data_IF_571502101367
#
_entry.id   IF_571502101367
#
_cell.length_a   1.000
_cell.length_b   1.000
_cell.length_c   1.000
_cell.angle_alpha   90.00
_cell.angle_beta   90.00
_cell.angle_gamma   90.00
#
_symmetry.space_group_name_H-M   'P 1'
#
loop_
_entity.id
_entity.type
_entity.pdbx_description
1 polymer ?
#
# COMPACT_ATOMS: atom_id res chain seq x y z
N UNK A 1 -6.12 8.34 19.16
CA UNK A 1 -4.70 8.68 18.77
C UNK A 1 -4.21 8.74 17.53
N UNK A 2 -4.35 7.56 16.46
CA UNK A 2 -4.02 7.56 15.15
C UNK A 2 -4.94 8.43 14.03
N UNK A 3 -5.94 9.35 14.32
CA UNK A 3 -6.46 10.20 13.48
C UNK A 3 -5.73 11.42 13.70
N UNK A 4 -5.33 11.37 14.84
CA UNK A 4 -4.47 13.21 15.64
C UNK A 4 -3.36 13.01 14.97
N UNK A 5 -2.97 11.74 14.88
CA UNK A 5 -1.09 11.96 14.26
C UNK A 5 -1.22 12.20 13.06
N UNK A 6 -2.25 11.61 11.85
CA UNK A 6 -2.34 11.96 10.83
C UNK A 6 -2.76 13.41 10.43
N UNK A 7 -3.74 14.23 11.13
CA UNK A 7 -3.99 15.55 11.42
C UNK A 7 -2.39 16.21 11.61
N UNK A 8 -1.73 16.08 12.68
CA UNK A 8 -0.68 16.95 12.97
C UNK A 8 0.16 16.48 11.77
N UNK A 9 0.53 15.74 11.23
CA UNK A 9 1.36 15.07 9.86
C UNK A 9 0.92 16.34 8.63
N UNK A 10 -0.45 16.23 8.74
CA UNK A 10 -0.86 17.39 7.26
C UNK A 10 -0.75 18.19 8.01
N UNK A 11 -0.99 18.89 9.00
CA UNK A 11 -1.00 20.21 9.11
C UNK A 11 0.94 20.72 9.55
N UNK A 12 1.63 19.67 9.41
CA UNK A 12 2.83 20.09 9.42
C UNK A 12 3.56 20.40 8.81
N UNK A 13 3.03 19.29 7.40
CA UNK A 13 3.62 19.48 5.88
C UNK A 13 3.01 20.80 5.02
N UNK A 14 1.16 21.24 5.52
CA UNK A 14 0.72 22.48 4.75
C UNK A 14 1.52 23.42 4.59
N UNK A 15 2.13 23.69 5.74
CA UNK A 15 3.05 24.89 5.59
C UNK A 15 4.42 24.74 4.60
N UNK A 16 5.15 24.08 4.16
CA UNK A 16 5.96 23.25 3.07
C UNK A 16 4.99 23.34 2.14
N UNK A 17 4.04 22.22 1.57
CA UNK A 17 3.68 22.23 -0.04
C UNK A 17 2.48 23.43 -0.23
N UNK A 18 1.97 24.00 -0.99
CA UNK A 18 1.21 24.78 -1.88
C UNK A 18 0.00 24.27 -2.26
N UNK A 19 0.40 23.21 -3.06
CA UNK A 19 -0.48 22.64 -4.29
C UNK A 19 -1.29 21.37 -3.50
N UNK A 20 -2.46 21.95 -3.89
CA UNK A 20 -3.62 20.65 -3.20
C UNK A 20 -3.12 19.32 -3.53
N UNK A 21 -2.58 18.90 -4.40
CA UNK A 21 -2.10 17.52 -5.29
C UNK A 21 -0.77 17.31 -4.49
N UNK A 22 -0.16 18.08 -3.64
CA UNK A 22 1.27 17.69 -2.76
C UNK A 22 0.84 17.75 -1.44
N UNK A 23 -0.41 18.39 -0.50
CA UNK A 23 -0.77 17.90 -0.16
C UNK A 23 -1.78 16.74 0.56
N UNK A 24 -2.44 16.49 -0.52
CA UNK A 24 -3.54 15.20 -0.49
C UNK A 24 -2.00 13.87 -0.52
N UNK A 25 -1.09 14.28 -0.97
CA UNK A 25 -0.26 13.25 -1.43
C UNK A 25 0.90 13.11 0.24
N UNK A 26 1.13 13.98 1.02
CA UNK A 26 1.48 14.21 2.45
C UNK A 26 1.01 12.85 2.67
N UNK A 27 0.08 12.69 3.14
CA UNK A 27 -0.89 12.07 4.07
C UNK A 27 -0.72 10.06 3.13
N UNK A 28 -0.68 10.73 1.82
CA UNK A 28 -0.86 8.91 1.62
C UNK A 28 1.14 8.58 1.98
N UNK A 29 2.17 9.41 1.38
CA UNK A 29 3.40 9.30 1.86
C UNK A 29 3.52 8.93 3.00
N UNK A 30 2.91 9.14 4.28
CA UNK A 30 3.18 9.07 5.61
C UNK A 30 2.42 7.67 5.93
N UNK A 31 0.90 7.70 5.40
CA UNK A 31 0.55 5.89 5.76
C UNK A 31 1.17 4.99 4.95
N UNK A 32 1.56 5.01 3.92
CA UNK A 32 2.38 4.30 3.26
C UNK A 32 3.99 3.86 3.77
N UNK A 33 4.39 4.97 4.23
CA UNK A 33 5.75 4.70 5.43
C UNK A 33 5.93 4.11 6.63
N UNK A 34 4.28 4.53 7.23
CA UNK A 34 4.05 3.95 8.81
C UNK A 34 3.64 2.06 8.06
N UNK A 35 2.68 1.81 7.10
CA UNK A 35 2.55 0.48 6.88
C UNK A 35 3.80 -0.15 6.51
N UNK A 36 4.99 0.31 5.65
CA UNK A 36 5.87 -0.28 5.31
C UNK A 36 6.85 -0.65 6.40
N UNK A 37 6.94 0.48 7.48
CA UNK A 37 7.54 -0.18 8.81
C UNK A 37 6.77 -1.64 9.93
N UNK A 38 5.56 -1.12 9.39
CA UNK A 38 4.94 -1.87 10.44
C UNK A 38 5.00 -3.48 10.17
N UNK A 39 4.52 -3.32 8.43
CA UNK A 39 4.87 -4.58 8.11
C UNK A 39 6.52 -5.61 8.29
N UNK A 40 7.38 -4.58 8.57
CA UNK A 40 8.93 -5.58 8.19
C UNK A 40 8.92 -6.49 9.18
N UNK A 41 8.37 -6.86 11.00
CA UNK A 41 9.09 -7.81 11.53
C UNK A 41 7.77 -8.95 10.63
N UNK A 42 6.86 -9.04 9.95
CA UNK A 42 5.90 -9.84 9.35
C UNK A 42 7.23 -10.69 7.86
N UNK A 43 7.25 -9.56 7.04
CA UNK A 43 7.85 -9.44 6.08
C UNK A 43 9.42 -10.80 6.52
N UNK A 44 9.78 -10.15 7.65
CA UNK A 44 10.79 -10.63 7.83
C UNK A 44 10.43 -12.17 8.34
N UNK A 45 9.99 -12.68 9.05
CA UNK A 45 9.06 -14.13 9.52
C UNK A 45 8.92 -15.05 7.74
N UNK A 46 8.43 -14.46 7.32
CA UNK A 46 7.88 -14.79 6.22
C UNK A 46 9.57 -15.28 4.86
N UNK A 47 9.99 -14.26 4.87
CA UNK A 47 11.14 -14.54 4.81
C UNK A 47 11.86 -15.46 5.03
N UNK A 48 12.32 -15.56 6.10
CA UNK A 48 13.18 -16.47 7.42
C UNK A 48 12.49 -17.67 7.40
N UNK A 49 11.94 -17.95 7.09
CA UNK A 49 10.48 -19.43 6.92
C UNK A 49 10.68 -19.62 5.65
N UNK A 50 11.26 -19.33 4.64
CA UNK A 50 11.58 -19.70 3.78
C UNK A 50 9.82 -19.54 2.42
N UNK A 51 9.55 -18.50 3.26
CA UNK A 51 7.96 -18.07 2.28
C UNK A 51 6.63 -18.48 3.05
N UNK A 52 6.86 -19.09 4.18
CA UNK A 52 5.86 -19.88 4.62
C UNK A 52 4.86 -19.13 5.11
N UNK A 53 3.33 -18.89 4.83
CA UNK A 53 2.60 -18.14 5.24
C UNK A 53 2.00 -18.26 6.99
N UNK A 54 1.91 -19.08 7.12
CA UNK A 54 1.45 -20.09 8.53
C UNK A 54 2.70 -19.91 9.52
N UNK A 55 3.92 -19.97 9.31
CA UNK A 55 5.29 -19.19 10.27
C UNK A 55 5.32 -17.77 10.69
N UNK A 56 4.48 -16.99 10.06
CA UNK A 56 4.40 -15.75 10.17
C UNK A 56 3.48 -15.19 11.02
N UNK A 57 4.49 -14.76 12.60
CA UNK A 57 4.16 -14.32 13.79
C UNK A 57 3.05 -13.44 13.96
N UNK A 58 1.53 -13.98 14.63
CA UNK A 58 0.39 -12.70 14.92
C UNK A 58 0.76 -12.02 15.55
N UNK A 59 1.43 -11.16 16.27
CA UNK A 59 2.07 -9.61 16.84
C UNK A 59 0.96 -9.52 16.85
N UNK A 60 -0.31 -9.65 17.79
CA UNK A 60 -1.64 -8.81 17.27
C UNK A 60 -1.70 -7.32 17.68
N UNK A 61 -0.42 -6.71 18.59
CA UNK A 61 -0.70 -5.35 19.22
C UNK A 61 -0.33 -5.04 18.28
N UNK A 62 0.80 -5.26 17.50
CA UNK A 62 1.24 -4.54 16.39
C UNK A 62 0.62 -4.59 15.17
N UNK A 63 -0.29 -5.78 14.87
CA UNK A 63 -0.64 -6.02 13.32
C UNK A 63 -2.19 -5.20 13.70
N UNK A 64 -3.20 -5.02 14.54
CA UNK A 64 -4.28 -4.89 14.67
C UNK A 64 -3.93 -2.79 15.03
N UNK A 65 -2.93 -2.48 15.64
CA UNK A 65 -2.74 -0.87 15.79
C UNK A 65 -1.76 -0.40 14.09
N UNK A 66 -1.40 -1.45 13.26
CA UNK A 66 -1.34 -0.78 11.99
C UNK A 66 -2.60 -1.31 11.17
N UNK A 67 -2.87 -1.85 11.31
CA UNK A 67 -4.76 -2.08 10.37
C UNK A 67 -5.81 -1.26 10.77
N UNK A 68 -5.45 -0.67 12.16
CA UNK A 68 -6.41 0.14 12.82
C UNK A 68 -6.04 1.67 12.23
N UNK A 69 -4.58 1.81 11.85
CA UNK A 69 -3.72 3.37 11.68
C UNK A 69 -4.29 3.35 10.15
N UNK A 70 -4.07 2.46 9.41
CA UNK A 70 -4.69 2.25 7.89
C UNK A 70 -5.74 2.44 7.80
N UNK A 71 -6.76 1.81 8.74
CA UNK A 71 -8.25 2.58 8.69
C UNK A 71 -8.19 3.56 8.71
N UNK A 72 -7.88 4.36 10.05
CA UNK A 72 -7.86 5.40 10.03
C UNK A 72 -7.29 6.88 9.16
N UNK A 73 -6.39 6.50 8.13
CA UNK A 73 -5.95 7.24 7.19
C UNK A 73 -6.94 7.31 6.16
N UNK A 74 -7.34 5.80 5.62
CA UNK A 74 -8.57 5.61 4.41
C UNK A 74 -9.80 6.61 5.23
N UNK A 75 -10.08 6.20 6.27
CA UNK A 75 -11.42 7.04 6.24
C UNK A 75 -11.11 8.70 6.18
N UNK A 76 -10.15 9.14 7.16
CA UNK A 76 -9.71 10.44 7.32
C UNK A 76 -9.79 10.95 5.33
N UNK A 77 -8.47 10.63 4.64
CA UNK A 77 -8.74 10.54 3.65
C UNK A 77 -9.92 10.58 2.47
N UNK A 78 -10.83 10.07 2.92
CA UNK A 78 -12.24 9.93 2.31
C UNK A 78 -12.67 11.21 2.85
N UNK A 79 -12.84 11.28 4.28
CA UNK A 79 -13.23 12.75 4.56
C UNK A 79 -12.92 14.01 3.97
N UNK A 80 -11.42 13.83 3.86
CA UNK A 80 -10.95 14.91 3.32
C UNK A 80 -11.26 15.23 1.73
N UNK A 81 -11.06 14.12 0.87
CA UNK A 81 -11.53 14.60 -0.43
C UNK A 81 -13.10 14.85 -0.29
N UNK A 82 -13.98 13.89 0.33
CA UNK A 82 -15.19 14.66 0.40
C UNK A 82 -15.19 16.12 0.49
N UNK A 83 -14.44 16.73 1.48
CA UNK A 83 -14.47 18.07 2.09
C UNK A 83 -14.21 19.05 0.95
N UNK A 84 -12.79 18.87 0.95
CA UNK A 84 -11.98 19.78 -0.17
C UNK A 84 -11.48 19.18 -1.45
N UNK A 85 -12.06 18.05 -1.85
CA UNK A 85 -11.50 18.01 -3.18
C UNK A 85 -12.66 17.08 -4.57
N UNK A 86 -13.67 17.49 -3.66
CA UNK A 86 -15.15 16.70 -4.57
C UNK A 86 -15.00 16.69 -6.20
N UNK A 87 -14.51 17.58 -6.99
CA UNK A 87 -14.38 17.33 -8.23
C UNK A 87 -13.00 16.25 -8.68
N UNK A 88 -12.02 16.55 -7.82
CA UNK A 88 -11.17 14.57 -7.82
C UNK A 88 -11.53 13.44 -7.72
N UNK A 89 -12.84 13.31 -7.04
CA UNK A 89 -13.51 12.13 -6.65
C UNK A 89 -13.73 11.52 -7.47
N UNK A 90 -14.94 12.12 -8.80
CA UNK A 90 -15.60 11.41 -9.53
C UNK A 90 -14.72 10.16 -10.25
N UNK A 91 -13.45 10.28 -10.21
CA UNK A 91 -12.88 9.02 -11.14
C UNK A 91 -11.87 7.99 -10.72
N UNK A 92 -11.79 8.43 -9.50
CA UNK A 92 -10.35 7.37 -8.98
C UNK A 92 -10.75 5.61 -8.40
N UNK A 93 -10.20 4.87 -9.04
CA UNK A 93 -9.91 3.06 -8.29
C UNK A 93 -9.65 3.44 -6.84
N UNK A 94 -8.90 4.29 -6.87
CA UNK A 94 -8.11 4.79 -4.88
C UNK A 94 -9.45 4.62 -4.15
N UNK A 95 -10.51 5.71 -4.46
CA UNK A 95 -11.37 5.51 -3.40
C UNK A 95 -12.20 4.60 -2.94
N UNK A 96 -13.17 3.88 -4.02
CA UNK A 96 -13.22 2.90 -4.34
C UNK A 96 -12.55 1.26 -3.25
N UNK A 97 -11.20 1.41 -3.64
CA UNK A 97 -10.09 0.66 -2.94
C UNK A 97 -10.12 1.27 -1.57
N UNK A 98 -9.63 2.36 -0.92
CA UNK A 98 -9.75 3.11 0.14
C UNK A 98 -10.96 2.42 1.00
N UNK A 99 -12.62 2.66 0.84
CA UNK A 99 -13.77 2.34 0.74
C UNK A 99 -13.49 0.70 1.49
N UNK A 100 -13.45 -0.13 0.27
CA UNK A 100 -13.46 -1.77 0.25
C UNK A 100 -12.05 -2.17 1.24
N UNK A 101 -11.14 -1.50 1.51
CA UNK A 101 -10.13 -1.75 2.20
C UNK A 101 -10.09 -1.34 3.86
N UNK A 102 -11.06 -0.16 4.14
CA UNK A 102 -11.91 -0.29 5.94
C UNK A 102 -12.41 -1.87 5.90
N UNK A 103 -13.08 -1.68 5.44
CA UNK A 103 -14.11 -3.47 5.33
C UNK A 103 -13.43 -4.77 5.32
N UNK A 104 -12.03 -4.83 4.66
CA UNK A 104 -11.19 -5.76 4.76
C UNK A 104 -10.67 -5.90 6.34
N UNK A 105 -9.54 -4.26 6.51
CA UNK A 105 -8.96 -4.79 7.08
C UNK A 105 -10.17 -4.89 8.74
N UNK A 106 -11.42 -4.21 8.80
CA UNK A 106 -12.26 -4.32 9.85
C UNK A 106 -12.41 -6.43 9.59
N UNK A 107 -12.58 -6.88 9.00
CA UNK A 107 -12.69 -8.34 8.81
C UNK A 107 -11.71 -9.04 8.86
N UNK A 108 -10.66 -8.73 9.18
CA UNK A 108 -8.90 -8.98 8.90
C UNK A 108 -8.98 -9.18 10.97
N UNK A 109 -9.02 -7.96 11.70
CA UNK A 109 -9.07 -7.93 12.84
C UNK A 109 -10.48 -8.62 13.50
N UNK A 110 -11.13 -9.16 12.97
CA UNK A 110 -12.32 -9.41 13.97
C UNK A 110 -12.27 -11.33 13.85
N UNK A 111 -11.33 -11.75 12.89
CA UNK A 111 -11.22 -12.62 12.03
C UNK A 111 -9.34 -13.33 13.00
N UNK A 112 -9.20 -12.07 13.64
CA UNK A 112 -7.42 -12.63 14.04
C UNK A 112 -6.38 -13.08 13.21
N UNK A 113 -6.96 -11.88 11.62
CA UNK A 113 -5.64 -12.06 11.02
C UNK A 113 -4.91 -11.22 10.05
N UNK A 114 -5.29 -10.44 10.81
CA UNK A 114 -4.90 -8.59 10.77
C UNK A 114 -3.35 -8.50 10.47
N UNK A 115 -2.24 -9.72 11.14
CA UNK A 115 -0.81 -9.87 10.99
C UNK A 115 -0.79 -10.43 9.33
N UNK A 116 -1.34 -11.39 8.61
CA UNK A 116 -1.34 -11.75 7.06
C UNK A 116 -1.82 -10.77 6.51
N UNK A 117 -2.89 -9.75 6.49
CA UNK A 117 -2.89 -8.24 5.86
C UNK A 117 -1.49 -7.17 6.31
N UNK A 118 -0.76 -7.15 7.39
CA UNK A 118 0.17 -6.41 7.37
C UNK A 118 1.35 -6.81 6.72
N UNK A 119 1.65 -8.19 6.62
CA UNK A 119 2.54 -8.54 5.73
C UNK A 119 2.10 -8.08 4.22
N UNK A 120 1.04 -8.30 3.36
CA UNK A 120 1.10 -7.68 2.54
C UNK A 120 1.07 -6.16 2.45
N UNK A 121 0.48 -5.46 3.23
CA UNK A 121 1.23 -4.44 3.57
C UNK A 121 2.81 -3.63 3.56
N UNK A 122 3.87 -4.76 3.44
CA UNK A 122 5.04 -4.76 2.83
C UNK A 122 5.06 -4.12 1.19
N UNK A 123 3.63 -4.59 -0.01
CA UNK A 123 3.81 -3.73 -0.75
C UNK A 123 3.69 -1.98 -1.05
N UNK A 124 2.85 -1.66 0.19
CA UNK A 124 2.81 -0.11 0.51
C UNK A 124 4.45 0.39 0.16
N UNK A 125 5.87 -0.39 0.36
CA UNK A 125 7.01 0.49 0.28
C UNK A 125 6.90 1.24 -1.33
N UNK A 126 6.57 0.50 -2.35
CA UNK A 126 6.73 1.24 -3.83
C UNK A 126 5.74 2.59 -3.81
N UNK A 127 5.11 2.81 -2.87
CA UNK A 127 4.00 3.91 -2.87
C UNK A 127 4.69 4.64 -2.37
N UNK A 128 5.15 4.64 -0.87
CA UNK A 128 5.84 5.36 -0.44
C UNK A 128 7.34 6.06 -1.20
N UNK A 129 7.99 5.32 -2.10
CA UNK A 129 8.99 5.43 -2.42
C UNK A 129 8.70 6.52 -3.88
N UNK A 130 7.47 6.28 -4.80
CA UNK A 130 6.80 7.02 -5.34
C UNK A 130 6.22 8.44 -4.77
N UNK A 131 5.37 8.78 -3.57
CA UNK A 131 5.11 10.02 -2.98
C UNK A 131 6.15 10.87 -2.59
N UNK A 132 7.22 9.91 -1.79
CA UNK A 132 8.49 10.91 -1.34
C UNK A 132 9.44 11.47 -2.73
N UNK A 133 9.06 10.68 -3.59
CA UNK A 133 9.79 11.24 -4.51
C UNK A 133 8.91 12.64 -5.25
N UNK A 134 7.99 12.27 -5.30
CA UNK A 134 6.75 13.44 -5.87
C UNK A 134 6.70 15.20 -5.06
N UNK A 135 6.59 14.37 -3.43
CA UNK A 135 7.08 15.79 -2.70
C UNK A 135 8.21 16.48 -2.64
N UNK A 136 9.17 15.53 -2.63
CA UNK A 136 10.78 16.01 -2.62
C UNK A 136 11.35 15.04 -4.26
N UNK A 137 11.55 16.44 -4.90
CA UNK A 137 12.15 15.75 -6.58
C UNK A 137 13.73 15.64 -6.14
N UNK A 138 14.33 16.46 -5.65
CA UNK A 138 15.85 15.38 -5.25
C UNK A 138 15.40 14.28 -4.99
N UNK A 139 14.84 13.56 -4.46
CA UNK A 139 14.83 11.69 -4.01
C UNK A 139 14.38 11.22 -4.86
N UNK A 140 13.66 11.76 -6.13
CA UNK A 140 12.87 11.27 -7.21
C UNK A 140 13.84 10.08 -7.82
N UNK A 141 13.58 8.79 -7.62
CA UNK A 141 13.98 7.72 -8.80
C UNK A 141 13.47 6.86 -9.16
N UNK A 142 13.07 7.21 -10.58
CA UNK A 142 11.68 6.25 -11.55
C UNK A 142 12.34 4.73 -11.65
N UNK A 143 13.82 4.76 -11.68
CA UNK A 143 14.19 3.17 -11.55
C UNK A 143 13.60 2.55 -10.16
N UNK A 144 14.27 3.38 -9.22
CA UNK A 144 14.12 2.58 -7.64
C UNK A 144 12.04 2.37 -7.84
N UNK A 145 11.50 3.70 -8.34
CA UNK A 145 9.80 2.78 -8.24
C UNK A 145 9.46 1.78 -8.90
N UNK A 146 9.64 2.23 -10.51
CA UNK A 146 10.12 1.03 -11.36
C UNK A 146 10.28 -0.91 -10.51
N UNK A 147 11.26 -0.46 -10.45
CA UNK A 147 11.92 -1.96 -9.91
C UNK A 147 11.20 -2.80 -8.69
N UNK A 148 10.94 -1.51 -7.36
CA UNK A 148 10.55 -1.97 -6.10
C UNK A 148 8.92 -2.29 -6.47
N UNK A 149 8.18 -1.68 -7.46
CA UNK A 149 6.70 -1.69 -7.81
C UNK A 149 6.48 -3.45 -8.43
N UNK A 150 7.54 -3.33 -9.19
CA UNK A 150 8.09 -4.87 -10.10
C UNK A 150 7.97 -5.63 -9.10
N UNK A 151 9.30 -5.70 -8.02
CA UNK A 151 9.44 -6.78 -7.43
C UNK A 151 8.35 -7.01 -6.10
N UNK A 152 7.84 -5.79 -5.46
CA UNK A 152 6.12 -5.86 -4.37
C UNK A 152 5.05 -6.36 -4.87
N UNK A 153 5.03 -5.37 -5.94
CA UNK A 153 3.25 -5.33 -6.46
C UNK A 153 3.11 -6.10 -7.63
N UNK A 154 3.93 -7.32 -8.10
CA UNK A 154 3.66 -7.99 -8.77
C UNK A 154 4.18 -9.46 -8.37
N UNK A 155 5.89 -9.39 -8.25
CA UNK A 155 6.44 -10.85 -7.90
C UNK A 155 5.75 -11.46 -6.40
N UNK A 156 5.67 -10.40 -5.35
CA UNK A 156 5.70 -10.75 -4.07
C UNK A 156 3.72 -10.58 -4.29
N UNK A 157 2.86 -10.39 -4.69
CA UNK A 157 1.77 -10.17 -5.02
C UNK A 157 1.30 -12.02 -5.41
N UNK A 158 1.89 -11.90 -6.57
CA UNK A 158 1.41 -13.33 -6.86
C UNK A 158 1.85 -14.47 -6.21
N UNK A 159 3.48 -14.88 -6.16
CA UNK A 159 3.84 -15.68 -4.28
C UNK A 159 2.85 -15.45 -3.38
N UNK A 160 2.23 -14.16 -2.77
CA UNK A 160 0.82 -14.57 -1.73
C UNK A 160 -0.70 -14.94 -2.30
N UNK A 161 -0.49 -14.65 -3.33
CA UNK A 161 -1.78 -14.84 -4.36
C UNK A 161 -1.78 -16.67 -4.28
N UNK A 162 -0.54 -16.83 -5.16
CA UNK A 162 -0.73 -18.76 -4.93
C UNK A 162 -0.97 -19.05 -3.90
N UNK A 163 0.21 -18.66 -2.43
CA UNK A 163 -0.36 -18.88 -1.50
C UNK A 163 -1.15 -19.19 -0.68
N UNK A 164 -2.45 -18.06 -1.00
CA UNK A 164 -3.71 -18.23 -0.94
C UNK A 164 -4.70 -19.26 -1.75
N UNK A 165 -3.86 -19.46 -2.29
CA UNK A 165 -4.56 -20.84 -3.62
C UNK A 165 -4.48 -22.26 -2.89
N UNK A 166 -3.69 -22.18 -1.59
CA UNK A 166 -3.16 -23.50 -1.46
C UNK A 166 -3.79 -23.57 0.19
N UNK A 167 -4.36 -24.78 -0.52
CA UNK A 167 -5.55 -25.75 0.75
C UNK A 167 -4.99 -25.65 2.39
N UNK A 168 -3.76 -25.57 2.21
CA UNK A 168 -3.18 -25.63 3.91
C UNK A 168 -3.09 -23.46 4.19
N UNK A 169 -3.03 -23.13 3.28
CA UNK A 169 -2.90 -21.57 3.75
C UNK A 169 -4.71 -21.19 3.84
N UNK A 170 -4.87 -21.49 3.46
CA UNK A 170 -6.96 -21.08 2.55
C UNK A 170 -7.50 -21.67 4.38
N UNK A 171 -7.81 -22.36 4.93
CA UNK A 171 -7.67 -23.24 6.19
C UNK A 171 -6.83 -21.66 7.49
N UNK A 172 -6.19 -21.63 7.32
CA UNK A 172 -5.31 -20.43 8.13
C UNK A 172 -6.64 -18.76 8.98
N UNK A 173 -7.72 -19.18 8.00
CA UNK A 173 -8.48 -17.63 7.74
C UNK A 173 -10.09 -17.97 8.33
N UNK A 174 -9.88 -19.53 8.87
CA UNK A 174 -11.37 -20.55 8.73
C UNK A 174 -11.82 -21.43 7.71
N UNK A 175 -13.32 -21.85 7.80
CA UNK A 175 -13.65 -22.36 6.64
C UNK A 175 -14.66 -21.79 6.01
N UNK A 176 -15.66 -22.75 5.08
CA UNK A 176 -16.99 -21.68 4.42
C UNK A 176 -15.89 -21.02 3.23
N UNK A 177 -16.56 -19.83 3.27
CA UNK A 177 -16.70 -19.05 2.15
C UNK A 177 -15.46 -18.04 2.44
N UNK A 178 -14.99 -17.73 3.70
CA UNK A 178 -14.06 -17.07 4.69
C UNK A 178 -12.71 -17.05 3.80
N UNK A 179 -12.39 -18.83 3.96
CA UNK A 179 -11.37 -19.16 3.65
C UNK A 179 -10.53 -18.51 2.05
N UNK A 180 -11.58 -18.16 0.97
CA UNK A 180 -11.24 -17.46 -0.13
C UNK A 180 -11.34 -15.63 0.18
N UNK A 181 -11.36 -15.44 0.98
CA UNK A 181 -11.72 -13.75 1.14
C UNK A 181 -10.33 -13.02 1.10
N UNK A 182 -9.20 -13.80 0.95
CA UNK A 182 -7.60 -13.47 0.71
C UNK A 182 -7.50 -13.85 -0.56
N UNK A 183 -7.79 -14.47 -1.22
CA UNK A 183 -7.76 -15.18 -2.16
C UNK A 183 -8.19 -13.89 -3.52
N UNK A 184 -9.44 -13.53 -2.99
CA UNK A 184 -10.77 -13.50 -3.95
C UNK A 184 -9.93 -11.39 -3.78
N UNK A 185 -9.55 -10.96 -2.79
CA UNK A 185 -8.96 -9.40 -2.42
C UNK A 185 -7.49 -9.34 -3.00
N UNK A 186 -6.27 -10.85 -3.22
CA UNK A 186 -5.44 -10.22 -4.09
C UNK A 186 -5.93 -10.53 -5.56
N UNK A 187 -6.97 -11.29 -6.06
CA UNK A 187 -7.50 -11.24 -7.62
C UNK A 187 -7.86 -10.33 -7.71
N UNK A 188 -8.22 -9.05 -7.10
CA UNK A 188 -9.07 -8.13 -7.69
C UNK A 188 -8.20 -6.71 -7.58
N UNK A 189 -7.43 -7.23 -6.50
CA UNK A 189 -5.98 -5.94 -6.43
C UNK A 189 -5.15 -6.22 -7.45
N UNK A 190 -5.07 -7.24 -7.80
CA UNK A 190 -3.98 -7.45 -9.43
C UNK A 190 -3.82 -6.69 -10.44
N UNK A 191 -4.92 -6.01 -10.76
CA UNK A 191 -4.95 -5.36 -12.24
C UNK A 191 -4.79 -3.86 -11.85
N UNK A 192 -5.14 -3.45 -11.02
CA UNK A 192 -4.60 -2.33 -10.32
C UNK A 192 -3.09 -2.34 -9.92
N UNK A 193 -2.27 -3.62 -9.97
CA UNK A 193 -1.26 -3.36 -9.48
C UNK A 193 -0.25 -3.57 -11.08
N UNK A 194 -1.11 -4.11 -11.84
CA UNK A 194 -0.04 -4.21 -13.10
C UNK A 194 -0.67 -3.11 -13.85
N UNK A 195 -1.25 -1.97 -13.78
CA UNK A 195 -1.47 -1.10 -14.33
C UNK A 195 -0.36 0.11 -13.52
N UNK A 196 -0.41 0.24 -12.22
CA UNK A 196 0.71 0.64 -11.55
C UNK A 196 1.87 0.56 -12.01
N UNK A 197 2.70 -0.59 -12.38
CA UNK A 197 3.57 -1.42 -12.84
C UNK A 197 3.66 -0.28 -14.05
N UNK A 198 2.77 -0.98 -14.75
CA UNK A 198 3.28 0.01 -16.84
C UNK A 198 3.17 1.04 -16.28
N UNK A 199 2.45 1.87 -15.75
CA UNK A 199 2.77 3.48 -15.64
C UNK A 199 4.10 3.55 -15.18
N UNK A 200 4.91 2.63 -13.80
CA UNK A 200 6.05 3.26 -13.37
C UNK A 200 7.35 3.12 -14.30
N UNK A 201 7.01 1.80 -14.94
CA UNK A 201 8.20 1.84 -16.07
C UNK A 201 8.07 2.77 -17.30
N UNK A 202 6.53 2.83 -17.79
CA UNK A 202 6.54 4.02 -18.69
C UNK A 202 7.45 5.25 -18.60
N UNK A 203 7.17 5.84 -17.34
CA UNK A 203 7.91 6.69 -16.30
C UNK A 203 9.05 6.68 -16.35
N UNK A 204 9.84 5.52 -16.02
CA UNK A 204 11.55 5.58 -16.22
C UNK A 204 12.17 5.60 -17.69
N UNK A 205 11.03 4.63 -18.40
CA UNK A 205 11.63 4.76 -19.95
C UNK A 205 11.91 6.29 -20.38
N UNK A 206 10.40 7.06 -20.40
CA UNK A 206 10.27 8.43 -20.81
C UNK A 206 11.86 9.01 -20.18
N UNK A 207 11.88 9.18 -18.82
CA UNK A 207 12.91 9.62 -18.13
C UNK A 207 14.03 9.48 -18.90
N UNK A 208 14.67 8.41 -19.03
CA UNK A 208 15.92 7.77 -19.88
C UNK A 208 16.28 8.80 -21.36
N UNK A 209 14.93 8.10 -21.87
CA UNK A 209 14.79 9.01 -23.25
C UNK A 209 15.16 10.50 -23.03
N UNK A 210 14.80 11.33 -22.28
CA UNK A 210 15.13 12.45 -22.14
C UNK A 210 16.55 12.98 -21.45
N UNK A 211 17.01 12.26 -20.83
CA UNK A 211 18.76 11.84 -20.16
C UNK A 211 19.31 11.59 -21.41
N UNK A 212 19.09 10.88 -22.33
CA UNK A 212 19.97 10.87 -23.64
C UNK A 212 19.56 11.57 -24.35
N UNK A 213 18.41 12.66 -24.47
CA UNK A 213 18.61 13.77 -25.63
C UNK A 213 19.20 14.85 -25.04
N UNK A 214 19.56 14.87 -24.11
CA UNK A 214 19.70 16.19 -23.43
C UNK A 214 21.58 15.77 -23.32
N UNK A 215 22.11 14.76 -23.66
CA UNK A 215 24.01 14.18 -23.61
C UNK A 215 23.68 13.76 -25.87
N UNK A 216 23.07 13.90 -26.53
CA UNK A 216 23.06 14.37 -27.83
C UNK A 216 23.67 15.43 -28.29
N UNK A 217 24.79 15.82 -28.80
CA UNK A 217 25.42 17.01 -29.44
C UNK A 217 24.00 17.98 -30.43
#
# INVERSE_FOLDING_TARGET
>A
MASLTQVLVFISGCGRYRSPSQRSSILTASSCGFMTVCSLPFFLDWVQSGGNLAAVQPRPALAETACVGLMAYMIFHLALGVLFYRRELLLGWHWIHHAIFTFVLSFAIRNHVAHYFVLAGTMEFPIYVMFVGFLEPSLRNDYLTAVTTFAFRIVFHLILLVQWCLPTNRLLVGSGINQWVPASLAITALPGHIQLCYSTVQRAIRSSKQKQALLSP
#
